data_IF_746864107044
#
_entry.id   IF_746864107044
#
_cell.length_a   1.000
_cell.length_b   1.000
_cell.length_c   1.000
_cell.angle_alpha   90.00
_cell.angle_beta   90.00
_cell.angle_gamma   90.00
#
_symmetry.space_group_name_H-M   'P 1'
#
loop_
_entity.id
_entity.type
_entity.pdbx_description
1 polymer ?
#
# COMPACT_ATOMS: atom_id res chain seq x y z
N UNK A 1 20.03 24.31 -6.99
CA UNK A 1 20.12 23.93 -8.44
C UNK A 1 19.53 22.48 -7.99
N UNK A 2 18.63 21.67 -7.76
CA UNK A 2 18.03 20.37 -8.42
C UNK A 2 18.81 19.91 -9.51
N UNK A 3 19.31 18.59 -9.20
CA UNK A 3 20.04 17.93 -10.67
C UNK A 3 18.46 17.07 -11.19
N UNK A 4 18.13 17.38 -12.55
CA UNK A 4 17.24 16.96 -13.30
C UNK A 4 17.06 15.64 -13.80
N UNK A 5 17.88 15.16 -13.21
CA UNK A 5 18.62 13.53 -13.72
C UNK A 5 18.07 12.59 -12.41
N UNK A 6 17.75 12.76 -11.44
CA UNK A 6 17.03 12.21 -9.78
C UNK A 6 15.45 12.07 -10.18
N UNK A 7 14.67 11.26 -10.58
CA UNK A 7 13.29 11.20 -10.44
C UNK A 7 12.73 11.45 -8.78
N UNK A 8 12.09 12.01 -8.87
CA UNK A 8 11.36 12.14 -7.45
C UNK A 8 11.16 11.04 -7.11
N UNK A 9 11.27 10.68 -5.84
CA UNK A 9 11.16 9.11 -4.49
C UNK A 9 11.72 7.75 -5.17
N UNK A 10 12.70 7.83 -4.92
CA UNK A 10 13.78 6.60 -5.13
C UNK A 10 12.58 5.51 -4.35
N UNK A 11 11.70 4.48 -5.80
CA UNK A 11 11.47 3.63 -5.69
C UNK A 11 11.63 2.65 -5.32
N UNK A 12 11.11 1.62 -4.15
CA UNK A 12 11.73 0.88 -3.44
C UNK A 12 11.82 -0.29 -4.61
N UNK A 13 12.95 -1.33 -4.27
CA UNK A 13 12.80 -2.17 -5.74
C UNK A 13 12.22 -3.33 -5.56
N UNK A 14 11.36 -3.22 -4.35
CA UNK A 14 10.05 -4.45 -4.33
C UNK A 14 8.92 -3.53 -3.67
N UNK A 15 7.70 -4.15 -4.10
CA UNK A 15 6.94 -3.81 -3.07
C UNK A 15 6.71 -4.33 -1.81
N UNK A 16 6.18 -4.30 -0.77
CA UNK A 16 6.22 -5.11 0.87
C UNK A 16 5.09 -4.12 1.43
N UNK A 17 4.15 -5.26 1.72
CA UNK A 17 3.22 -4.61 3.22
C UNK A 17 3.63 -4.19 3.87
N UNK A 18 3.30 -3.22 4.76
CA UNK A 18 3.60 -2.51 5.91
C UNK A 18 3.81 -0.98 6.06
N UNK A 19 4.15 0.16 6.72
CA UNK A 19 4.33 1.38 6.94
C UNK A 19 4.94 2.05 5.57
N UNK A 20 4.23 3.14 4.62
CA UNK A 20 5.37 3.93 4.03
C UNK A 20 5.41 4.83 4.41
N UNK A 21 4.51 5.51 5.33
CA UNK A 21 4.46 7.15 5.79
C UNK A 21 3.79 6.82 7.45
N UNK A 22 4.07 7.63 8.14
CA UNK A 22 3.60 8.14 8.93
C UNK A 22 1.58 7.93 9.36
N UNK A 23 1.50 7.93 8.05
CA UNK A 23 -0.22 8.31 7.84
C UNK A 23 -0.70 7.04 6.96
N UNK A 24 -0.06 6.12 6.32
CA UNK A 24 0.11 5.30 5.23
C UNK A 24 0.91 4.29 5.53
N UNK A 25 -0.05 2.80 5.28
CA UNK A 25 0.09 1.65 5.26
C UNK A 25 0.20 0.85 3.96
N UNK A 26 0.78 0.09 3.43
CA UNK A 26 0.29 -0.99 2.65
C UNK A 26 -0.02 -2.41 2.77
N UNK A 27 -0.90 -2.63 2.44
CA UNK A 27 -1.38 -4.26 2.24
C UNK A 27 -1.64 -4.92 0.97
N UNK A 28 -0.15 -5.57 0.77
CA UNK A 28 -0.18 -6.18 -0.87
C UNK A 28 -0.91 -7.62 -0.86
N UNK A 29 -1.80 -7.20 -1.56
CA UNK A 29 -2.58 -8.38 -2.05
C UNK A 29 -2.03 -9.83 -2.69
N UNK A 30 -2.42 -10.74 -2.26
CA UNK A 30 -2.04 -11.73 -3.01
C UNK A 30 -1.92 -12.72 -4.17
N UNK A 31 -2.65 -11.45 -5.26
CA UNK A 31 -2.70 -11.70 -6.71
C UNK A 31 -1.99 -10.90 -7.75
N UNK A 32 -0.88 -11.79 -7.31
CA UNK A 32 0.73 -11.16 -8.57
C UNK A 32 -0.07 -11.81 -9.87
N UNK A 33 0.15 -11.02 -11.06
CA UNK A 33 -0.21 -11.34 -12.64
C UNK A 33 1.07 -10.05 -13.54
N UNK A 34 0.40 -10.15 -14.43
CA UNK A 34 0.78 -9.75 -15.93
C UNK A 34 0.20 -8.42 -15.51
N UNK A 35 -0.92 -7.99 -14.85
CA UNK A 35 -1.83 -6.77 -14.74
C UNK A 35 -1.48 -6.15 -13.67
N UNK A 36 -1.54 -7.02 -13.02
CA UNK A 36 -1.66 -6.21 -11.09
C UNK A 36 0.27 -6.43 -10.33
N UNK A 37 1.07 -6.73 -11.32
CA UNK A 37 2.70 -6.95 -11.21
C UNK A 37 2.43 -7.89 -10.05
N UNK A 38 3.26 -7.49 -8.99
CA UNK A 38 3.53 -7.83 -7.89
C UNK A 38 2.08 -8.29 -6.93
N UNK A 39 1.24 -7.66 -7.02
CA UNK A 39 -0.11 -7.62 -6.44
C UNK A 39 -1.24 -6.21 -6.38
N UNK A 40 -2.15 -6.05 -6.04
CA UNK A 40 -2.81 -5.20 -6.09
C UNK A 40 -2.81 -4.13 -4.15
N UNK A 41 -2.13 -3.17 -4.62
CA UNK A 41 -1.51 -2.54 -3.50
C UNK A 41 -2.83 -2.04 -2.99
N UNK A 42 -3.41 -2.39 -1.69
CA UNK A 42 -4.14 -1.47 -0.89
C UNK A 42 -3.59 -0.69 0.03
N UNK A 43 -4.22 0.55 -0.28
CA UNK A 43 -4.00 1.66 0.72
C UNK A 43 -4.43 2.03 2.03
N UNK A 44 -4.05 2.07 3.12
CA UNK A 44 -5.07 2.81 4.26
C UNK A 44 -4.34 3.96 4.84
N UNK A 45 -4.96 4.56 4.48
CA UNK A 45 -4.24 6.12 5.10
C UNK A 45 -5.54 6.91 6.05
N UNK A 46 -4.74 7.18 7.48
CA UNK A 46 -5.32 7.60 8.75
C UNK A 46 -3.97 8.74 9.20
N UNK A 47 -4.81 9.65 9.91
CA UNK A 47 -4.23 10.46 10.61
C UNK A 47 -3.62 9.92 11.86
N UNK A 48 -2.84 9.85 12.19
CA UNK A 48 -2.31 9.32 13.30
C UNK A 48 -3.36 9.31 14.77
N UNK A 49 -3.64 7.99 15.09
CA UNK A 49 -5.07 8.25 16.47
C UNK A 49 -5.78 8.15 16.11
N UNK A 50 -6.54 8.44 14.67
CA UNK A 50 -7.47 8.42 14.19
C UNK A 50 -8.10 7.22 14.54
N UNK A 51 -9.71 6.71 14.98
CA UNK A 51 -10.18 5.63 14.94
C UNK A 51 -10.89 5.65 13.40
N UNK A 52 -10.52 6.18 12.61
CA UNK A 52 -11.24 6.40 11.18
C UNK A 52 -9.99 6.46 9.88
N UNK A 53 -10.27 5.47 8.99
CA UNK A 53 -9.12 5.54 7.88
C UNK A 53 -9.86 5.08 6.41
N UNK A 54 -9.17 5.72 5.16
CA UNK A 54 -9.41 5.50 4.24
C UNK A 54 -8.99 4.09 3.43
N UNK A 55 -9.83 3.20 2.72
CA UNK A 55 -8.92 2.23 1.70
C UNK A 55 -9.42 2.51 0.80
N UNK A 56 -8.18 2.53 -0.06
CA UNK A 56 -7.95 2.83 -1.76
C UNK A 56 -7.58 1.46 -2.13
N UNK A 57 -8.27 1.32 -3.25
CA UNK A 57 -7.85 -0.02 -3.94
C UNK A 57 -8.04 -1.58 -3.08
N UNK A 58 -9.05 -1.90 -2.41
CA UNK A 58 -9.20 -3.27 -1.43
C UNK A 58 -8.56 -4.61 -1.89
N UNK A 59 -8.15 -4.62 -3.46
CA UNK A 59 -7.55 -5.55 -3.65
C UNK A 59 -8.69 -6.67 -4.24
N UNK A 60 -8.74 -7.64 -4.58
CA UNK A 60 -9.82 -9.18 -4.89
C UNK A 60 -10.79 -9.34 -3.72
N UNK A 61 -11.94 -9.81 -3.91
CA UNK A 61 -12.46 -10.78 -2.76
C UNK A 61 -11.94 -11.76 -2.45
N UNK A 62 -10.42 -11.81 -1.72
CA UNK A 62 -9.96 -12.49 -0.53
C UNK A 62 -9.67 -12.28 0.64
N UNK A 63 -10.74 -13.44 1.40
CA UNK A 63 -10.72 -12.85 2.85
C UNK A 63 -10.11 -13.06 3.76
N UNK A 64 -8.74 -13.87 2.94
CA UNK A 64 -7.26 -13.50 4.07
C UNK A 64 -6.87 -11.82 3.77
N UNK A 65 -6.71 -11.19 2.44
CA UNK A 65 -6.73 -10.25 2.53
C UNK A 65 -7.27 -8.97 3.07
N UNK A 66 -8.52 -8.94 2.61
CA UNK A 66 -9.64 -8.31 3.29
C UNK A 66 -9.08 -8.40 5.26
N UNK A 67 -9.16 -9.58 5.65
CA UNK A 67 -8.55 -9.62 7.04
C UNK A 67 -7.68 -9.12 7.28
N UNK A 68 -6.26 -9.33 6.53
CA UNK A 68 -5.39 -8.18 6.88
C UNK A 68 -5.04 -7.24 6.53
N UNK A 69 -6.05 -6.24 5.75
CA UNK A 69 -6.61 -4.87 5.42
C UNK A 69 -6.64 -4.34 6.98
N UNK A 70 -8.31 -5.18 7.31
CA UNK A 70 -9.02 -4.64 8.80
C UNK A 70 -7.98 -4.93 9.80
N UNK A 71 -6.52 -5.55 9.96
CA UNK A 71 -5.75 -5.71 11.18
C UNK A 71 -4.70 -4.59 10.86
N UNK A 72 -4.51 -4.09 9.85
CA UNK A 72 -3.56 -2.87 9.60
C UNK A 72 -3.74 -1.95 10.35
N UNK A 73 -4.60 -1.29 10.94
CA UNK A 73 -5.08 -0.61 11.53
C UNK A 73 -5.52 -0.54 13.43
#
# INVERSE_FOLDING_TARGET
MSDAAALPGQPRGSVASGPATARTVNVLAPNPSAMTLDGTNTWIVAEPGSGLAVVIDPGPLDDGHLKAVIDAV
#
